data_IF_629297959878
#
_entry.id   IF_629297959878
#
_cell.length_a   1.000
_cell.length_b   1.000
_cell.length_c   1.000
_cell.angle_alpha   90.00
_cell.angle_beta   90.00
_cell.angle_gamma   90.00
#
_symmetry.space_group_name_H-M   'P 1'
#
loop_
_entity.id
_entity.type
_entity.pdbx_description
1 polymer ?
#
# COMPACT_ATOMS: atom_id res chain seq x y z
N UNK A 1 -35.78 -8.86 -12.32
CA UNK A 1 -35.19 -10.04 -12.94
C UNK A 1 -33.99 -8.98 -13.45
N UNK A 2 -33.87 -7.59 -13.91
CA UNK A 2 -33.03 -6.62 -14.30
C UNK A 2 -31.88 -6.51 -13.03
N UNK A 3 -33.18 -6.25 -12.18
CA UNK A 3 -33.02 -5.23 -10.71
C UNK A 3 -31.82 -6.24 -9.60
N UNK A 4 -32.49 -7.98 -9.96
CA UNK A 4 -31.49 -8.52 -8.94
C UNK A 4 -30.50 -8.50 -9.27
N UNK A 5 -30.20 -8.22 -10.52
CA UNK A 5 -28.61 -8.78 -11.09
C UNK A 5 -27.86 -7.09 -10.37
N UNK A 6 -28.38 -5.93 -10.58
CA UNK A 6 -28.10 -4.81 -10.06
C UNK A 6 -27.73 -5.09 -8.84
N UNK A 7 -28.93 -5.29 -7.67
CA UNK A 7 -27.98 -5.28 -6.39
C UNK A 7 -27.16 -6.78 -6.25
N UNK A 8 -27.33 -7.98 -6.95
CA UNK A 8 -26.30 -8.37 -6.41
C UNK A 8 -24.73 -8.01 -6.86
N UNK A 9 -24.46 -7.38 -8.19
CA UNK A 9 -23.51 -6.16 -8.15
C UNK A 9 -23.43 -5.23 -7.10
N UNK A 10 -23.94 -4.45 -6.70
CA UNK A 10 -23.86 -3.60 -5.54
C UNK A 10 -23.31 -4.35 -4.21
N UNK A 11 -23.81 -5.37 -3.55
CA UNK A 11 -23.26 -6.96 -3.05
C UNK A 11 -22.25 -7.18 -2.74
N UNK A 12 -21.72 -7.27 -4.08
CA UNK A 12 -20.59 -7.65 -4.63
C UNK A 12 -19.37 -6.87 -4.15
N UNK A 13 -19.40 -5.77 -4.72
CA UNK A 13 -18.33 -4.51 -4.12
C UNK A 13 -18.79 -4.11 -2.69
N UNK A 14 -19.76 -4.10 -2.24
CA UNK A 14 -19.86 -4.02 -0.66
C UNK A 14 -19.22 -5.55 -0.10
N UNK A 15 -19.31 -6.85 -0.53
CA UNK A 15 -18.24 -7.95 0.35
C UNK A 15 -16.81 -7.46 -0.02
N UNK A 16 -16.64 -6.75 -1.36
CA UNK A 16 -14.88 -6.38 -1.38
C UNK A 16 -14.63 -5.49 -0.32
N UNK A 17 -15.43 -4.97 0.09
CA UNK A 17 -14.79 -3.19 0.64
C UNK A 17 -14.82 -3.83 1.94
N UNK A 18 -15.68 -4.63 2.67
CA UNK A 18 -15.47 -5.66 4.00
C UNK A 18 -14.06 -6.40 4.42
N UNK A 19 -13.89 -7.38 3.02
CA UNK A 19 -12.63 -7.84 3.43
C UNK A 19 -11.47 -7.25 3.53
N UNK A 20 -11.43 -6.01 2.20
CA UNK A 20 -10.19 -5.09 1.92
C UNK A 20 -9.85 -4.53 2.70
N UNK A 21 -8.49 -4.10 3.89
CA UNK A 21 -8.68 -3.30 4.54
C UNK A 21 -8.14 -2.15 4.04
N UNK A 22 -8.41 -1.24 4.69
CA UNK A 22 -8.65 0.17 4.18
C UNK A 22 -7.15 0.69 4.26
N UNK A 23 -6.70 1.75 3.58
CA UNK A 23 -5.53 2.21 3.50
C UNK A 23 -4.98 2.90 4.34
N UNK A 24 -5.55 3.36 5.25
CA UNK A 24 -5.21 4.18 6.23
C UNK A 24 -4.67 3.06 7.53
N UNK A 25 -5.73 1.94 7.44
CA UNK A 25 -5.29 0.80 8.44
C UNK A 25 -3.65 0.07 7.76
N UNK A 26 -3.77 -0.56 6.68
CA UNK A 26 -2.51 -0.91 6.24
C UNK A 26 -1.06 0.24 6.22
N UNK A 27 -1.60 1.45 6.47
CA UNK A 27 -0.50 2.59 6.40
C UNK A 27 0.22 2.52 8.13
N UNK A 28 -0.78 1.68 8.77
CA UNK A 28 -0.05 2.14 10.60
C UNK A 28 1.21 1.69 10.58
N UNK A 29 1.76 0.32 10.08
CA UNK A 29 2.94 0.30 10.61
C UNK A 29 3.99 0.19 9.54
N UNK A 30 3.29 1.84 8.65
CA UNK A 30 4.45 2.14 7.78
C UNK A 30 4.56 3.47 8.44
N UNK A 31 3.93 4.11 9.39
CA UNK A 31 3.71 5.40 9.80
C UNK A 31 5.01 5.79 10.83
N UNK A 32 5.78 4.26 11.52
CA UNK A 32 6.74 4.40 12.27
C UNK A 32 7.76 5.41 12.25
N UNK A 33 7.98 4.47 10.46
CA UNK A 33 8.85 5.17 9.94
C UNK A 33 8.86 6.17 8.83
N UNK A 34 7.95 5.84 8.08
CA UNK A 34 7.88 6.74 7.11
C UNK A 34 6.66 8.42 7.45
N UNK A 35 6.81 8.38 8.72
CA UNK A 35 5.71 9.45 9.13
C UNK A 35 4.48 9.49 8.93
N UNK A 36 3.55 9.97 9.45
CA UNK A 36 2.36 10.05 9.63
C UNK A 36 1.64 10.77 8.46
N UNK A 37 2.32 11.18 7.79
CA UNK A 37 2.39 12.18 6.13
C UNK A 37 2.75 11.54 4.97
N UNK A 38 3.88 10.38 5.43
CA UNK A 38 4.18 9.51 4.93
C UNK A 38 5.76 10.66 3.76
N UNK A 39 5.92 12.14 4.53
CA UNK A 39 6.67 12.74 4.39
C UNK A 39 8.36 12.38 4.72
N UNK A 40 8.45 11.50 5.71
CA UNK A 40 9.82 11.26 6.33
C UNK A 40 10.91 10.53 5.31
N UNK A 41 12.13 11.04 5.16
CA UNK A 41 13.30 10.31 4.20
C UNK A 41 13.67 9.65 5.35
N UNK A 42 13.35 8.13 5.39
CA UNK A 42 13.75 6.94 6.73
C UNK A 42 15.77 7.17 6.77
N UNK A 43 15.79 7.38 7.39
CA UNK A 43 17.68 7.34 7.43
C UNK A 43 18.44 8.00 6.84
N UNK A 44 17.80 9.02 6.19
CA UNK A 44 17.80 9.98 4.74
C UNK A 44 18.48 9.16 3.99
N UNK A 45 18.06 8.18 3.84
CA UNK A 45 18.70 7.30 2.75
C UNK A 45 17.31 6.66 1.45
N UNK A 46 15.83 6.76 2.32
CA UNK A 46 14.80 6.33 1.97
C UNK A 46 14.08 7.96 1.28
N UNK A 47 13.53 7.98 -0.25
CA UNK A 47 12.98 9.19 -0.09
C UNK A 47 11.71 9.14 0.54
N UNK A 48 11.31 10.29 1.19
CA UNK A 48 9.58 10.64 1.63
C UNK A 48 8.51 9.76 0.12
N UNK A 49 7.90 8.63 0.59
CA UNK A 49 7.07 7.99 -0.26
C UNK A 49 5.84 9.04 -0.98
N UNK A 50 5.81 10.17 -0.65
CA UNK A 50 4.93 11.18 -1.29
C UNK A 50 5.69 11.31 -2.60
N UNK A 51 7.10 11.39 -2.80
CA UNK A 51 7.98 11.95 -3.74
C UNK A 51 7.86 10.93 -4.82
N UNK A 52 7.31 9.43 -4.66
CA UNK A 52 7.61 8.76 -5.21
C UNK A 52 5.92 8.27 -5.80
N UNK A 53 5.54 7.63 -7.26
CA UNK A 53 4.79 8.10 -7.90
C UNK A 53 3.79 6.85 -7.39
N UNK A 54 2.68 6.29 -7.43
CA UNK A 54 2.19 5.37 -7.34
C UNK A 54 2.08 4.13 -8.04
N UNK A 55 2.91 4.00 -9.12
CA UNK A 55 3.00 2.69 -9.51
C UNK A 55 4.58 2.51 -8.96
N UNK A 56 5.25 3.60 -9.10
CA UNK A 56 6.52 3.64 -8.48
C UNK A 56 6.70 2.79 -7.28
N UNK A 57 6.01 2.99 -6.22
CA UNK A 57 5.30 2.80 -4.99
C UNK A 57 4.92 1.15 -5.20
N UNK A 58 4.57 1.00 -6.08
CA UNK A 58 3.71 -0.06 -5.80
C UNK A 58 4.72 -1.19 -6.61
N UNK A 59 5.81 -0.79 -7.59
CA UNK A 59 6.69 -1.93 -7.64
C UNK A 59 7.96 -1.93 -6.69
N UNK A 60 7.93 -0.78 -6.05
CA UNK A 60 8.58 -1.00 -4.95
C UNK A 60 8.31 -2.09 -3.65
N UNK A 61 7.39 -2.28 -3.58
CA UNK A 61 6.54 -3.14 -2.70
C UNK A 61 6.43 -4.59 -3.30
N UNK A 62 6.08 -4.71 -4.16
CA UNK A 62 6.10 -5.73 -5.35
C UNK A 62 7.55 -6.47 -5.07
N UNK A 63 8.94 -5.80 -5.15
CA UNK A 63 9.91 -6.21 -5.09
C UNK A 63 10.36 -6.30 -3.47
N UNK A 64 9.97 -5.60 -2.63
CA UNK A 64 10.30 -5.72 -1.32
C UNK A 64 9.67 -7.63 -0.38
N UNK A 65 8.83 -7.31 -1.67
CA UNK A 65 7.90 -8.75 -1.42
C UNK A 65 8.58 -10.15 -1.47
N UNK A 66 9.09 -10.02 -2.45
CA UNK A 66 9.55 -10.84 -3.50
C UNK A 66 11.60 -10.99 -2.78
N UNK A 67 12.00 -9.88 -2.57
CA UNK A 67 13.25 -9.70 -2.36
C UNK A 67 14.53 -9.07 -3.38
N UNK A 68 13.74 -8.67 -3.82
CA UNK A 68 14.47 -8.22 -5.06
C UNK A 68 14.92 -7.04 -5.00
N UNK A 69 14.30 -6.01 -4.47
CA UNK A 69 14.37 -4.34 -4.10
C UNK A 69 15.36 -4.19 -2.95
N UNK A 70 16.29 -3.90 -2.80
CA UNK A 70 17.46 -3.44 -1.95
C UNK A 70 18.37 -2.14 -2.42
N UNK A 71 17.23 -1.25 -3.25
CA UNK A 71 17.83 -0.15 -3.59
C UNK A 71 18.43 1.22 -2.58
N UNK A 72 17.86 0.87 -1.39
CA UNK A 72 18.21 1.79 -0.18
C UNK A 72 18.98 1.04 1.09
N UNK A 73 19.00 -0.09 0.88
CA UNK A 73 19.56 -0.49 2.18
C UNK A 73 18.67 -1.63 2.90
N UNK A 74 17.59 -1.23 3.16
CA UNK A 74 16.43 -1.53 3.65
C UNK A 74 15.82 -2.56 3.42
N UNK A 75 16.32 -3.37 1.83
CA UNK A 75 15.17 -4.72 1.50
C UNK A 75 15.00 -5.76 2.57
N UNK A 76 15.45 -5.30 3.90
CA UNK A 76 15.01 -7.10 4.31
C UNK A 76 14.24 -6.49 5.50
N UNK A 77 14.16 -5.15 5.94
CA UNK A 77 13.22 -4.70 6.72
C UNK A 77 12.18 -4.64 5.83
N UNK A 78 12.41 -3.90 5.13
CA UNK A 78 10.73 -3.76 4.04
C UNK A 78 10.36 -4.69 3.74
N UNK A 79 10.89 -6.07 4.08
CA UNK A 79 10.25 -7.73 3.10
C UNK A 79 9.68 -8.05 4.19
N UNK A 80 9.91 -7.62 5.56
CA UNK A 80 8.99 -7.96 6.61
C UNK A 80 8.00 -7.44 6.71
N UNK A 81 7.60 -6.65 6.39
CA UNK A 81 6.32 -5.51 6.05
C UNK A 81 5.38 -5.73 5.21
N UNK A 82 6.51 -6.07 4.08
CA UNK A 82 5.75 -6.51 2.44
C UNK A 82 5.16 -7.47 2.48
N UNK A 83 5.95 -8.70 3.12
CA UNK A 83 5.38 -9.88 2.50
C UNK A 83 4.51 -10.50 2.91
N UNK A 84 3.36 -9.60 3.51
CA UNK A 84 1.77 -10.01 4.29
C UNK A 84 1.04 -9.22 2.88
N UNK A 85 1.17 -8.30 2.60
CA UNK A 85 0.42 -7.41 1.22
C UNK A 85 0.25 -8.35 0.05
N UNK A 86 -0.98 -7.86 0.01
CA UNK A 86 -1.47 -8.73 -1.39
C UNK A 86 -1.11 -7.47 -2.61
N UNK A 87 -1.30 -7.43 -3.86
CA UNK A 87 -0.54 -6.96 -4.74
C UNK A 87 -2.39 -5.68 -4.58
N UNK A 88 -3.41 -6.08 -4.63
CA UNK A 88 -4.58 -5.06 -3.76
C UNK A 88 -4.35 -4.50 -2.87
N UNK A 89 -3.70 -4.78 -1.83
CA UNK A 89 -3.07 -4.13 -0.37
C UNK A 89 -2.19 -2.70 -0.98
N UNK A 90 -1.16 -3.82 -1.78
CA UNK A 90 -0.18 -2.54 -2.29
C UNK A 90 -0.71 -1.45 -3.27
N UNK A 91 -2.04 -1.58 -3.64
CA UNK A 91 -2.09 -0.08 -4.28
C UNK A 91 -3.55 0.10 -3.76
N UNK A 92 -3.66 -0.42 -2.65
CA UNK A 92 -5.13 0.21 -1.67
C UNK A 92 -3.50 1.44 -0.73
N UNK A 93 -2.52 1.05 -0.26
CA UNK A 93 -2.35 1.75 0.68
C UNK A 93 -0.87 2.63 -0.36
N UNK A 94 -0.55 2.69 -1.02
CA UNK A 94 -0.06 3.73 -2.35
C UNK A 94 -1.33 4.73 -2.68
N UNK A 95 -2.42 3.97 -2.96
CA UNK A 95 -3.33 5.36 -3.07
C UNK A 95 -3.54 6.07 -1.73
N UNK A 96 -3.60 5.63 -0.66
CA UNK A 96 -3.57 6.58 0.41
C UNK A 96 -2.40 7.04 0.99
N UNK A 97 -1.58 6.81 0.38
CA UNK A 97 -0.17 7.75 0.24
C UNK A 97 -0.63 8.80 -0.48
N UNK A 98 -1.21 8.42 -1.21
CA UNK A 98 -1.19 9.80 -2.42
C UNK A 98 -2.48 10.84 -1.64
N UNK A 99 -3.25 10.08 -1.16
CA UNK A 99 -4.28 11.46 -0.56
C UNK A 99 -3.54 12.18 0.97
N UNK A 100 -1.93 12.08 1.64
CA UNK A 100 -1.37 12.90 2.29
C UNK A 100 -0.84 13.73 1.79
N UNK A 101 -0.59 13.85 0.38
CA UNK A 101 0.28 15.26 -0.29
C UNK A 101 -1.01 16.45 0.17
#
# INVERSE_FOLDING_TARGET
MKKLIVVSGAAALLAGSLFAADGATLYKKCAACHGEKADVKYANKVPALTSISKEDRIKALQGYKDGSNNNFGMGKVMQLHAKNLSDEDMATVSEYIDSLK
#
